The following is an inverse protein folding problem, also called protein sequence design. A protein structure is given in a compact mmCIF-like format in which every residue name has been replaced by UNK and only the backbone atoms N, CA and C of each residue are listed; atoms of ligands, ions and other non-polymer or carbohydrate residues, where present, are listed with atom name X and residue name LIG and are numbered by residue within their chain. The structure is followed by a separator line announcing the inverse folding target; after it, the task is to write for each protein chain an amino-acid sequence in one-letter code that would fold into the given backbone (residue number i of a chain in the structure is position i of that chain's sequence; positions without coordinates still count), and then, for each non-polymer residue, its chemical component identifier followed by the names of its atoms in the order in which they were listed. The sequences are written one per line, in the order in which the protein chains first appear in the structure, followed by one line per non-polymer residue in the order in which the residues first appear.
data_IF_019138513398
#
_entry.id   IF_019138513398
#
_cell.length_a   1.000
_cell.length_b   1.000
_cell.length_c   1.000
_cell.angle_alpha   90.00
_cell.angle_beta   90.00
_cell.angle_gamma   90.00
#
_symmetry.space_group_name_H-M   'P 1'
#
loop_
_entity.id
_entity.type
_entity.pdbx_description
1 polymer ?
#
# COMPACT_ATOMS: atom_id res chain seq x y z
N UNK A 1 -39.17 33.47 26.57
CA UNK A 1 -38.16 34.14 27.92
C UNK A 1 -37.59 32.88 28.00
N UNK A 2 -35.75 33.19 27.72
CA UNK A 2 -34.75 31.91 28.04
C UNK A 2 -34.03 32.32 29.04
N UNK A 3 -34.54 31.34 30.14
CA UNK A 3 -33.61 31.14 31.34
C UNK A 3 -32.21 31.20 31.07
N UNK A 4 -31.21 32.13 31.25
CA UNK A 4 -30.06 32.21 31.40
C UNK A 4 -29.70 31.76 32.49
N UNK A 5 -29.23 29.90 31.98
CA UNK A 5 -27.93 29.60 33.07
C UNK A 5 -26.96 30.37 34.12
N UNK A 6 -27.43 30.59 35.25
CA UNK A 6 -26.40 30.72 36.08
C UNK A 6 -24.99 30.08 36.21
N UNK A 7 -23.74 30.87 35.63
CA UNK A 7 -22.30 30.78 35.50
C UNK A 7 -21.89 29.85 36.40
N UNK A 8 -21.52 28.74 35.84
CA UNK A 8 -21.11 28.07 37.15
C UNK A 8 -20.02 28.16 37.81
N UNK A 9 -20.23 27.97 39.26
CA UNK A 9 -19.23 28.31 39.97
C UNK A 9 -17.55 27.54 40.02
N UNK A 10 -16.51 28.30 39.98
CA UNK A 10 -15.23 27.32 39.99
C UNK A 10 -14.91 27.45 41.17
N UNK A 11 -14.70 26.13 42.24
CA UNK A 11 -14.16 25.85 43.62
C UNK A 11 -12.54 25.61 43.41
N UNK A 12 -11.78 25.58 44.35
CA UNK A 12 -10.58 24.85 44.44
C UNK A 12 -10.68 23.71 43.67
N UNK A 13 -11.20 22.69 44.62
CA UNK A 13 -12.01 21.33 44.16
C UNK A 13 -11.77 21.18 42.90
N UNK A 14 -12.94 21.97 42.16
CA UNK A 14 -13.20 21.44 41.04
C UNK A 14 -12.12 21.95 40.37
N UNK A 15 -11.13 22.83 39.93
CA UNK A 15 -9.66 23.33 39.38
C UNK A 15 -9.26 21.60 39.78
N UNK A 16 -8.56 21.55 40.53
CA UNK A 16 -8.27 20.50 40.82
C UNK A 16 -8.59 19.35 40.13
N UNK A 17 -9.37 19.04 40.89
CA UNK A 17 -10.05 17.87 39.44
C UNK A 17 -10.05 17.64 37.76
N UNK A 18 -10.44 19.23 37.71
CA UNK A 18 -9.77 19.09 35.83
C UNK A 18 -8.28 19.20 36.09
N UNK A 19 -7.68 19.21 36.48
CA UNK A 19 -6.28 19.60 36.46
C UNK A 19 -5.74 17.95 36.53
N UNK A 20 -6.05 17.47 37.86
CA UNK A 20 -5.75 15.91 37.89
C UNK A 20 -6.46 14.88 36.81
N UNK A 21 -7.25 15.26 36.47
CA UNK A 21 -7.95 14.56 35.47
C UNK A 21 -7.34 14.64 33.70
N UNK A 22 -6.90 16.09 33.41
CA UNK A 22 -5.97 16.79 32.51
C UNK A 22 -4.70 16.18 32.32
N UNK A 23 -4.05 15.45 33.04
CA UNK A 23 -2.57 15.00 33.39
C UNK A 23 -3.20 13.26 33.53
N UNK A 24 -3.93 13.04 34.21
CA UNK A 24 -3.97 11.24 33.68
C UNK A 24 -4.32 11.35 32.12
N UNK A 25 -4.82 12.11 31.71
CA UNK A 25 -5.58 12.12 30.02
C UNK A 25 -3.95 11.79 29.54
N UNK A 26 -3.05 13.29 29.96
CA UNK A 26 -1.86 13.51 28.79
C UNK A 26 -1.12 11.93 28.78
N UNK A 27 -1.24 11.73 29.94
CA UNK A 27 -0.07 10.05 30.59
C UNK A 27 -0.81 9.29 29.78
N UNK A 28 -1.98 8.85 29.85
CA UNK A 28 -2.29 7.51 28.96
C UNK A 28 -2.61 8.02 27.25
N UNK A 29 -2.25 9.28 27.02
CA UNK A 29 -2.40 9.57 25.29
C UNK A 29 -1.09 9.31 25.13
N UNK A 30 0.04 9.43 26.11
CA UNK A 30 1.77 9.53 25.84
C UNK A 30 1.87 8.28 25.76
N UNK A 31 1.32 7.16 27.03
CA UNK A 31 1.18 5.86 26.80
C UNK A 31 1.16 5.04 25.76
N UNK A 32 -0.32 5.37 24.86
CA UNK A 32 -1.20 4.53 23.94
C UNK A 32 -0.55 4.63 22.95
N UNK A 33 -0.34 6.04 22.15
CA UNK A 33 0.19 6.94 21.02
C UNK A 33 1.36 6.13 20.71
N UNK A 34 2.65 5.91 20.79
CA UNK A 34 3.32 4.91 20.36
C UNK A 34 2.86 3.53 20.23
N UNK A 35 2.24 2.89 20.86
CA UNK A 35 1.55 1.39 20.51
C UNK A 35 0.99 1.53 19.47
N UNK A 36 0.21 2.63 19.42
CA UNK A 36 -1.10 2.48 17.92
C UNK A 36 -0.34 3.08 16.80
N UNK A 37 1.15 3.88 17.13
CA UNK A 37 1.64 3.78 16.30
C UNK A 37 2.43 3.02 15.33
N UNK A 38 3.04 1.67 16.49
CA UNK A 38 3.46 0.44 16.33
C UNK A 38 2.77 -0.61 15.34
N UNK A 39 1.62 -0.97 15.96
CA UNK A 39 0.39 -0.98 14.92
C UNK A 39 -0.16 -0.51 13.50
N UNK A 40 0.16 0.88 13.95
CA UNK A 40 -0.46 1.34 12.70
C UNK A 40 0.55 2.37 11.61
N UNK A 41 1.69 1.73 11.52
CA UNK A 41 3.38 2.71 11.64
C UNK A 41 2.58 3.59 10.12
N UNK A 42 2.90 4.91 10.04
CA UNK A 42 3.04 5.87 9.34
C UNK A 42 3.89 5.21 8.30
N UNK A 43 3.64 5.67 6.95
CA UNK A 43 4.33 6.07 5.90
C UNK A 43 5.70 6.38 6.43
N UNK A 44 7.20 5.18 5.74
CA UNK A 44 8.74 5.91 6.56
C UNK A 44 8.78 6.99 6.19
N UNK A 45 9.11 8.60 6.65
CA UNK A 45 9.25 9.75 6.27
C UNK A 45 10.55 9.47 5.49
N UNK A 46 10.75 9.95 4.39
CA UNK A 46 11.86 9.96 3.63
C UNK A 46 11.82 9.51 2.37
N UNK A 47 11.02 7.96 2.00
CA UNK A 47 10.94 7.34 0.96
C UNK A 47 11.24 8.46 -0.46
N UNK A 48 12.03 8.31 -1.27
CA UNK A 48 12.42 9.38 -2.27
C UNK A 48 11.57 8.22 -3.68
N UNK A 49 10.86 9.25 -4.33
CA UNK A 49 10.01 8.42 -5.26
C UNK A 49 10.95 8.76 -6.29
N UNK A 50 11.14 7.76 -7.47
CA UNK A 50 12.17 8.03 -8.83
C UNK A 50 12.23 6.94 -9.32
N UNK A 51 12.60 6.76 -10.44
CA UNK A 51 12.91 5.80 -11.26
C UNK A 51 14.05 4.55 -11.02
N UNK A 52 13.80 3.28 -10.97
CA UNK A 52 14.75 2.30 -10.55
C UNK A 52 14.84 1.79 -11.86
N UNK A 53 16.16 1.25 -11.56
CA UNK A 53 16.49 -0.03 -13.23
C UNK A 53 16.38 -1.16 -12.69
N UNK A 54 16.00 -2.01 -13.22
CA UNK A 54 15.49 -3.29 -13.31
C UNK A 54 15.89 -4.39 -14.22
N UNK A 55 16.62 -5.28 -13.78
CA UNK A 55 17.09 -5.93 -14.84
C UNK A 55 16.13 -7.34 -15.07
N UNK A 56 15.94 -7.29 -16.24
CA UNK A 56 14.92 -8.70 -16.73
C UNK A 56 15.91 -9.73 -17.39
N UNK A 57 14.93 -10.84 -17.05
CA UNK A 57 15.86 -12.33 -17.51
C UNK A 57 16.01 -12.26 -18.93
N UNK A 58 15.18 -12.15 -19.29
CA UNK A 58 14.47 -11.73 -21.13
C UNK A 58 14.54 -10.64 -21.65
N UNK A 59 15.59 -10.27 -22.59
CA UNK A 59 15.37 -8.40 -22.71
C UNK A 59 14.18 -8.33 -23.69
N UNK A 60 13.71 -7.19 -23.85
CA UNK A 60 12.51 -6.29 -24.19
C UNK A 60 12.35 -6.89 -25.57
N UNK A 61 13.63 -6.34 -26.35
CA UNK A 61 13.75 -6.72 -27.99
C UNK A 61 13.32 -8.16 -28.47
N UNK A 62 13.86 -9.06 -27.84
CA UNK A 62 13.77 -10.63 -28.16
C UNK A 62 12.23 -10.96 -27.18
N UNK A 63 11.19 -10.65 -26.38
CA UNK A 63 10.73 -10.68 -26.00
C UNK A 63 9.20 -11.19 -27.25
N UNK A 64 8.70 -12.34 -27.33
CA UNK A 64 7.71 -12.53 -28.29
C UNK A 64 6.45 -12.51 -28.19
N UNK A 65 5.61 -12.13 -28.70
CA UNK A 65 4.09 -12.07 -29.16
C UNK A 65 3.21 -12.62 -28.07
N UNK A 66 2.74 -12.10 -27.17
CA UNK A 66 2.27 -13.08 -26.42
C UNK A 66 2.94 -13.33 -25.01
N UNK A 67 3.87 -13.18 -24.89
CA UNK A 67 4.55 -13.33 -23.95
C UNK A 67 4.69 -12.28 -22.74
N UNK A 68 5.45 -12.73 -21.43
CA UNK A 68 5.48 -11.93 -20.44
C UNK A 68 6.90 -13.05 -19.32
N UNK A 69 7.56 -11.37 -19.42
CA UNK A 69 8.81 -11.85 -18.31
C UNK A 69 8.62 -11.01 -16.83
N UNK A 70 8.64 -12.03 -16.06
CA UNK A 70 8.51 -11.05 -14.33
C UNK A 70 9.57 -10.41 -14.12
N UNK A 71 9.44 -9.76 -13.11
CA UNK A 71 10.59 -8.81 -12.91
C UNK A 71 10.44 -8.24 -11.07
N UNK A 72 11.46 -8.84 -10.15
CA UNK A 72 11.23 -8.37 -8.88
C UNK A 72 11.65 -6.98 -8.54
N UNK A 73 11.16 -6.59 -7.47
CA UNK A 73 12.19 -4.89 -7.07
C UNK A 73 13.28 -5.25 -6.47
N UNK A 74 13.85 -4.28 -6.81
CA UNK A 74 15.19 -4.15 -6.49
C UNK A 74 15.39 -4.71 -4.75
N UNK A 75 16.26 -5.45 -4.03
CA UNK A 75 16.39 -5.49 -2.81
C UNK A 75 17.47 -4.66 -2.43
N UNK A 76 17.95 -4.17 -2.60
CA UNK A 76 19.32 -3.13 -2.27
C UNK A 76 19.16 -1.97 -3.29
N UNK A 77 18.90 -0.57 -2.96
CA UNK A 77 18.60 -0.49 -1.60
C UNK A 77 17.19 -1.14 -1.83
N UNK A 78 16.64 -1.52 -0.40
CA UNK A 78 15.52 -2.12 -0.82
C UNK A 78 14.19 -1.10 -0.92
N UNK A 79 13.67 -1.92 -2.34
CA UNK A 79 12.94 -0.63 -3.25
C UNK A 79 11.39 -1.39 -3.29
N UNK A 80 10.40 -0.88 -4.06
CA UNK A 80 9.15 -1.21 -4.32
C UNK A 80 9.10 -0.46 -4.75
N UNK A 81 8.34 -0.92 -6.16
CA UNK A 81 7.43 -0.01 -7.15
C UNK A 81 5.92 0.20 -6.74
N UNK A 82 5.35 1.45 -7.55
CA UNK A 82 3.89 2.05 -7.25
C UNK A 82 3.22 1.59 -8.13
N UNK A 83 1.86 1.35 -7.98
CA UNK A 83 1.24 0.85 -9.19
C UNK A 83 0.79 2.08 -9.44
N UNK A 84 0.49 2.29 -10.97
CA UNK A 84 0.07 3.39 -11.45
C UNK A 84 -2.11 3.83 -11.64
N UNK A 85 -2.19 2.81 -11.75
CA UNK A 85 -3.71 2.74 -12.24
C UNK A 85 -4.58 1.65 -11.28
N UNK A 86 -3.97 1.16 -10.71
CA UNK A 86 -4.33 0.11 -9.84
C UNK A 86 -5.44 -0.80 -10.41
N UNK A 87 -6.24 -1.63 -9.35
CA UNK A 87 -7.55 -3.08 -10.10
C UNK A 87 -8.00 -3.39 -9.30
N UNK A 88 -9.30 -3.15 -8.85
CA UNK A 88 -9.92 -4.47 -8.08
C UNK A 88 -9.97 -3.83 -6.79
N UNK A 89 -9.48 -4.28 -5.29
CA UNK A 89 -9.20 -4.06 -3.99
C UNK A 89 -7.66 -3.35 -4.12
N UNK A 90 -7.00 -3.25 -4.98
CA UNK A 90 -5.69 -2.20 -5.02
C UNK A 90 -6.18 -0.70 -5.63
N UNK A 91 -5.44 0.06 -5.21
CA UNK A 91 -5.49 1.33 -5.37
C UNK A 91 -4.16 1.73 -6.61
N UNK A 92 -4.63 3.13 -7.03
CA UNK A 92 -3.13 3.99 -7.19
C UNK A 92 -2.39 4.07 -6.20
N UNK A 93 -1.18 3.98 -6.21
CA UNK A 93 -0.04 4.57 -5.46
C UNK A 93 -0.06 3.25 -4.58
N UNK A 94 0.07 2.18 -4.21
CA UNK A 94 -0.32 1.11 -3.41
C UNK A 94 1.14 0.18 -4.22
N UNK A 95 1.92 -0.50 -3.33
CA UNK A 95 2.86 -0.63 -3.32
C UNK A 95 3.21 -2.32 -3.90
N UNK A 96 4.00 -2.37 -5.23
CA UNK A 96 4.06 -3.46 -6.00
C UNK A 96 5.66 -3.94 -5.73
N UNK A 97 5.87 -5.33 -5.35
CA UNK A 97 7.25 -5.47 -5.19
C UNK A 97 7.63 -6.61 -6.43
N UNK A 98 7.07 -6.18 -7.33
CA UNK A 98 7.39 -7.22 -8.59
C UNK A 98 6.21 -6.60 -9.40
N UNK A 99 6.48 -7.61 -10.83
CA UNK A 99 5.57 -7.30 -11.76
C UNK A 99 6.15 -8.18 -12.97
N UNK A 100 5.44 -7.81 -14.39
CA UNK A 100 5.60 -8.70 -15.53
C UNK A 100 5.37 -7.77 -16.70
N UNK A 101 6.88 -7.63 -17.54
CA UNK A 101 6.61 -6.76 -18.88
C UNK A 101 5.80 -8.12 -19.88
N UNK A 102 4.94 -7.50 -20.79
CA UNK A 102 4.25 -8.32 -20.98
C UNK A 102 4.22 -7.09 -22.78
N UNK A 103 4.29 -8.26 -23.92
CA UNK A 103 4.83 -8.16 -25.26
C UNK A 103 3.00 -8.35 -26.01
N UNK A 104 2.12 -7.71 -26.25
CA UNK A 104 1.09 -8.11 -26.84
C UNK A 104 0.62 -6.91 -27.69
N UNK A 105 -0.26 -7.31 -28.77
CA UNK A 105 -0.60 -6.30 -29.88
C UNK A 105 0.53 -5.48 -30.55
N UNK A 106 1.77 -5.76 -30.23
CA UNK A 106 3.33 -5.16 -31.10
C UNK A 106 3.01 -4.14 -29.63
N UNK A 107 2.60 -3.47 -28.53
CA UNK A 107 2.88 -3.04 -27.38
C UNK A 107 3.86 -3.74 -26.67
N UNK A 108 4.38 -2.61 -25.52
CA UNK A 108 5.20 -3.36 -24.34
C UNK A 108 4.34 -2.18 -23.34
N UNK A 109 3.48 -3.76 -22.34
CA UNK A 109 2.75 -3.51 -21.38
C UNK A 109 3.81 -3.76 -19.75
N UNK A 110 3.55 -3.07 -18.90
CA UNK A 110 3.83 -3.42 -17.61
C UNK A 110 3.10 -3.52 -16.82
N UNK A 111 2.79 -4.92 -16.27
CA UNK A 111 1.76 -5.05 -15.04
C UNK A 111 1.99 -5.10 -13.33
N UNK A 112 1.57 -4.90 -12.49
CA UNK A 112 1.80 -5.37 -11.28
C UNK A 112 1.52 -6.80 -11.20
N UNK A 113 2.24 -7.58 -9.84
CA UNK A 113 2.41 -8.84 -9.56
C UNK A 113 0.80 -8.93 -8.80
N UNK A 114 0.78 -8.09 -8.79
CA UNK A 114 -0.89 -7.97 -7.20
C UNK A 114 -2.40 -8.28 -8.03
N UNK A 115 -2.77 -9.20 -7.37
CA UNK A 115 -4.12 -9.59 -7.89
C UNK A 115 -4.99 -8.69 -7.25
N UNK A 116 -6.09 -8.17 -8.32
CA UNK A 116 -6.87 -7.15 -8.09
C UNK A 116 -8.07 -7.23 -7.00
N UNK A 117 -7.91 -8.77 -6.40
CA UNK A 117 -9.05 -9.41 -5.63
C UNK A 117 -8.28 -9.34 -4.11
N UNK A 118 -6.85 -10.05 -3.96
CA UNK A 118 -6.92 -9.27 -2.25
C UNK A 118 -5.10 -9.55 -2.43
N UNK A 119 -4.81 -8.68 -3.53
CA UNK A 119 -2.73 -8.04 -3.42
C UNK A 119 -2.30 -9.79 -3.92
N UNK A 120 -3.17 -11.20 -3.83
CA UNK A 120 -1.37 -12.17 -3.80
C UNK A 120 -0.75 -12.24 -5.31
N UNK A 121 0.37 -12.23 -5.12
CA UNK A 121 1.14 -12.73 -6.55
C UNK A 121 0.54 -13.58 -7.60
N UNK A 122 0.19 -12.79 -8.57
CA UNK A 122 0.05 -13.94 -10.00
C UNK A 122 0.83 -14.39 -10.44
N UNK A 123 0.58 -15.27 -10.95
CA UNK A 123 1.91 -15.84 -11.93
C UNK A 123 1.32 -16.21 -12.77
N UNK A 124 2.41 -16.68 -13.94
CA UNK A 124 2.51 -16.37 -15.46
C UNK A 124 2.26 -17.72 -16.11
N UNK A 125 1.00 -18.25 -16.43
CA UNK A 125 0.85 -19.86 -17.36
C UNK A 125 1.34 -19.38 -18.76
N UNK A 126 2.30 -20.01 -19.25
CA UNK A 126 2.72 -19.76 -20.56
C UNK A 126 1.97 -20.09 -21.48
N UNK A 127 1.16 -21.68 -21.30
CA UNK A 127 0.54 -22.66 -22.14
C UNK A 127 -0.59 -21.63 -22.70
N UNK A 128 -1.78 -21.31 -21.17
CA UNK A 128 -2.63 -20.65 -21.64
C UNK A 128 -2.36 -19.24 -21.88
N UNK A 129 -1.32 -18.24 -22.03
CA UNK A 129 -0.98 -17.19 -21.94
C UNK A 129 -1.75 -16.22 -21.17
N UNK A 130 -1.71 -16.55 -19.60
CA UNK A 130 -2.78 -15.78 -18.48
C UNK A 130 -1.97 -15.50 -17.45
N UNK A 131 -2.85 -14.85 -16.76
CA UNK A 131 -1.79 -14.93 -15.04
C UNK A 131 -3.41 -15.28 -14.56
N UNK A 132 -2.37 -16.33 -13.51
CA UNK A 132 -3.43 -17.04 -12.97
C UNK A 132 -2.61 -16.87 -11.52
N UNK A 133 -3.81 -16.39 -10.60
CA UNK A 133 -3.59 -16.42 -8.95
C UNK A 133 -4.30 -17.25 -8.36
N UNK A 134 -3.26 -18.42 -7.65
CA UNK A 134 -3.45 -19.40 -6.73
C UNK A 134 -4.40 -19.85 -5.33
N UNK A 135 -4.70 -18.26 -5.26
CA UNK A 135 -5.71 -18.01 -3.89
C UNK A 135 -7.28 -18.24 -3.96
N UNK A 136 -7.48 -17.76 -5.22
CA UNK A 136 -8.88 -18.35 -5.53
C UNK A 136 -9.37 -18.34 -6.73
N UNK A 137 -8.23 -18.67 -8.31
CA UNK A 137 -8.75 -18.96 -8.83
C UNK A 137 -8.67 -17.80 -10.19
N UNK A 138 -8.52 -16.64 -9.99
CA UNK A 138 -8.90 -15.40 -10.48
C UNK A 138 -7.80 -15.55 -12.08
N UNK A 139 -7.78 -15.17 -12.68
CA UNK A 139 -7.29 -15.36 -14.67
C UNK A 139 -7.37 -14.35 -15.26
N UNK A 140 -6.36 -13.49 -15.40
CA UNK A 140 -6.36 -12.65 -16.81
C UNK A 140 -5.94 -12.74 -17.38
N UNK A 141 -6.00 -11.70 -18.87
CA UNK A 141 -5.30 -11.74 -20.36
C UNK A 141 -4.14 -11.27 -19.79
N UNK A 142 -3.39 -11.07 -21.06
CA UNK A 142 -2.33 -10.22 -21.19
C UNK A 142 -2.43 -9.34 -21.44
N UNK A 143 -3.58 -8.64 -21.67
CA UNK A 143 -3.45 -7.46 -22.43
C UNK A 143 -4.07 -6.13 -20.96
#
# INVERSE_FOLDING_TARGET
MAEAAAPRRYTRRTFLGWWLASLLTATVITAVAPILVYFWPAPPKGQKKGPVNVALQTPIDQLQEGDAVKFDAPRSPNTAFIMADGGGDNAPGELAFGGFVVKNSGKVNVFAINCSHLGCSVALNKDARTFDCPCHGSRFHLD
#
